data_IF_819772221670
#
_entry.id   IF_819772221670
#
_cell.length_a   1.000
_cell.length_b   1.000
_cell.length_c   1.000
_cell.angle_alpha   90.00
_cell.angle_beta   90.00
_cell.angle_gamma   90.00
#
_symmetry.space_group_name_H-M   'P 1'
#
loop_
_entity.id
_entity.type
_entity.pdbx_description
1 polymer ?
#
# COMPACT_ATOMS: atom_id res chain seq x y z
N UNK A 1 -0.62 2.82 11.27
CA UNK A 1 -1.17 4.16 10.12
C UNK A 1 -2.63 4.13 10.72
N UNK A 2 -3.15 5.38 9.95
CA UNK A 2 -4.83 5.98 10.02
C UNK A 2 -4.67 5.93 8.61
N UNK A 3 -6.02 5.73 8.22
CA UNK A 3 -6.39 5.98 6.75
C UNK A 3 -7.50 7.00 6.92
N UNK A 4 -8.05 8.58 5.95
CA UNK A 4 -8.77 9.25 5.97
C UNK A 4 -9.33 8.96 4.37
N UNK A 5 -10.51 9.76 4.29
CA UNK A 5 -11.67 9.97 3.41
C UNK A 5 -10.79 10.44 2.27
N UNK A 6 -10.95 10.62 1.05
CA UNK A 6 -10.90 11.59 -0.08
C UNK A 6 -11.53 12.85 0.16
N UNK A 7 -12.96 12.45 0.74
CA UNK A 7 -13.61 13.69 1.27
C UNK A 7 -13.93 14.43 2.58
N UNK A 8 -13.03 14.11 3.56
CA UNK A 8 -13.20 14.23 4.78
C UNK A 8 -13.04 15.86 4.53
N UNK A 9 -12.56 16.78 3.88
CA UNK A 9 -12.41 18.17 4.15
C UNK A 9 -13.97 18.73 3.22
N UNK A 10 -14.85 17.78 2.83
CA UNK A 10 -16.39 18.07 1.94
C UNK A 10 -16.98 18.47 3.09
N UNK A 11 -17.16 17.66 4.33
CA UNK A 11 -18.19 17.47 5.00
C UNK A 11 -17.99 18.31 6.12
N UNK A 12 -18.49 19.47 6.71
CA UNK A 12 -17.74 20.31 7.83
C UNK A 12 -18.83 19.59 9.27
N UNK A 13 -19.68 18.65 8.84
CA UNK A 13 -20.46 18.38 10.05
C UNK A 13 -20.22 17.13 10.71
N UNK A 14 -19.47 15.96 9.89
CA UNK A 14 -18.75 15.20 10.81
C UNK A 14 -17.32 14.98 10.82
N UNK A 15 -16.78 14.74 11.91
CA UNK A 15 -15.41 14.68 12.22
C UNK A 15 -15.08 13.68 12.20
N UNK A 16 -14.99 13.19 10.66
CA UNK A 16 -14.34 11.63 10.32
C UNK A 16 -13.01 11.34 10.71
N UNK A 17 -13.11 10.45 11.96
CA UNK A 17 -12.02 9.60 12.04
C UNK A 17 -11.16 9.32 11.93
N UNK A 18 -9.90 9.40 11.55
CA UNK A 18 -9.43 8.63 10.32
C UNK A 18 -9.18 6.89 10.87
N UNK A 19 -9.41 6.24 10.39
CA UNK A 19 -9.98 4.78 10.87
C UNK A 19 -8.65 3.35 10.62
N UNK A 20 -8.84 2.38 10.90
CA UNK A 20 -7.63 1.55 10.92
C UNK A 20 -7.58 0.87 9.78
N UNK A 21 -6.16 0.12 9.58
CA UNK A 21 -6.45 -0.67 8.23
C UNK A 21 -7.30 -1.44 7.87
N UNK A 22 -7.52 -2.34 9.39
CA UNK A 22 -8.35 -3.14 9.02
C UNK A 22 -9.73 -3.01 8.56
N UNK A 23 -10.17 -1.53 9.39
CA UNK A 23 -11.63 -1.19 8.99
C UNK A 23 -12.03 -0.53 7.29
N UNK A 24 -10.21 0.16 7.25
CA UNK A 24 -10.43 0.61 5.79
C UNK A 24 -10.54 -0.52 4.58
N UNK A 25 -9.80 -1.69 4.63
CA UNK A 25 -9.83 -2.90 3.86
C UNK A 25 -11.53 -3.47 4.12
N UNK A 26 -11.50 -3.61 5.16
CA UNK A 26 -13.56 -4.45 4.79
C UNK A 26 -14.46 -3.75 4.66
N UNK A 27 -14.48 -2.41 4.74
CA UNK A 27 -15.45 -1.30 4.67
C UNK A 27 -15.49 -1.11 3.10
N UNK A 28 -14.21 -1.20 2.24
CA UNK A 28 -14.59 -0.83 0.99
C UNK A 28 -13.84 0.54 0.47
N UNK A 29 -15.93 1.20 0.39
CA UNK A 29 -15.77 2.51 0.45
C UNK A 29 -15.81 3.01 1.60
N UNK A 30 -16.04 4.43 1.96
CA UNK A 30 -15.89 5.20 2.77
C UNK A 30 -17.34 5.35 3.16
N UNK A 31 -17.92 5.67 4.33
CA UNK A 31 -19.17 6.15 4.71
C UNK A 31 -19.90 7.38 3.89
N UNK A 32 -19.22 8.36 3.37
CA UNK A 32 -19.13 9.35 2.61
C UNK A 32 -19.02 9.67 1.21
N UNK A 33 -18.86 8.14 0.90
CA UNK A 33 -19.08 7.90 -0.81
C UNK A 33 -17.51 7.96 -1.37
N UNK A 34 -16.50 8.60 -0.43
CA UNK A 34 -15.13 8.87 -0.62
C UNK A 34 -14.22 7.06 -0.71
N UNK A 35 -12.91 7.47 -0.83
CA UNK A 35 -12.00 5.74 -0.85
C UNK A 35 -11.18 6.16 0.57
N UNK A 36 -10.83 5.44 1.03
CA UNK A 36 -10.08 5.21 2.18
C UNK A 36 -8.35 5.29 1.84
N UNK A 37 -7.50 6.63 2.11
CA UNK A 37 -6.56 6.94 1.95
C UNK A 37 -5.34 6.54 2.86
N UNK A 38 -4.23 6.33 2.83
CA UNK A 38 -3.44 6.37 4.60
C UNK A 38 -3.18 8.17 5.02
N UNK A 39 -2.73 8.07 5.82
CA UNK A 39 -2.86 10.12 6.25
C UNK A 39 -1.71 10.28 5.72
N UNK A 40 -0.52 9.25 5.75
CA UNK A 40 0.76 9.88 5.01
C UNK A 40 0.99 8.78 4.59
N UNK A 41 1.95 9.52 3.07
CA UNK A 41 2.92 8.20 2.48
C UNK A 41 4.51 8.61 3.17
N UNK A 42 4.81 7.14 3.81
CA UNK A 42 6.33 7.71 4.14
C UNK A 42 7.08 7.53 2.84
N UNK A 43 8.10 8.34 2.62
CA UNK A 43 9.08 8.67 1.89
C UNK A 43 10.06 7.67 2.13
N UNK A 44 10.79 7.13 0.80
CA UNK A 44 11.95 6.39 0.74
C UNK A 44 13.48 7.48 0.39
N UNK A 45 14.14 6.86 1.72
CA UNK A 45 15.45 7.85 0.74
C UNK A 45 16.35 7.09 -0.62
N UNK A 46 16.66 7.67 -1.17
CA UNK A 46 17.57 7.56 -2.03
C UNK A 46 18.20 6.35 -1.88
N UNK A 47 19.05 5.69 -1.17
CA UNK A 47 20.17 4.91 -0.71
C UNK A 47 19.03 3.50 -0.46
N UNK A 48 17.49 3.29 -0.21
CA UNK A 48 16.75 2.12 -0.58
C UNK A 48 16.09 1.86 -1.92
N UNK A 49 15.71 3.28 -2.98
CA UNK A 49 15.75 3.17 -4.08
C UNK A 49 16.99 2.62 -4.92
N UNK A 50 17.85 3.33 -4.93
CA UNK A 50 19.15 2.33 -5.11
C UNK A 50 19.67 1.04 -4.74
N UNK A 51 19.09 0.19 -4.00
CA UNK A 51 18.56 -1.00 -4.36
C UNK A 51 17.84 -2.03 -4.65
N UNK A 52 16.88 -1.50 -5.25
CA UNK A 52 15.75 -1.94 -5.53
C UNK A 52 16.06 -3.32 -6.51
N UNK A 53 17.08 -2.71 -7.51
CA UNK A 53 17.72 -3.85 -8.57
C UNK A 53 17.60 -5.10 -8.13
N UNK A 54 18.21 -4.90 -6.76
CA UNK A 54 18.25 -6.08 -6.40
C UNK A 54 17.62 -6.83 -5.07
N UNK A 55 16.55 -6.68 -5.21
CA UNK A 55 15.60 -7.52 -4.46
C UNK A 55 14.40 -8.12 -5.40
N UNK A 56 13.89 -9.40 -4.55
CA UNK A 56 13.07 -9.74 -4.93
C UNK A 56 11.70 -8.96 -4.92
N UNK A 57 10.61 -9.56 -5.46
CA UNK A 57 9.13 -8.87 -6.36
C UNK A 57 8.17 -9.02 -4.94
N UNK A 58 8.62 -10.26 -4.10
CA UNK A 58 8.19 -10.66 -2.83
C UNK A 58 9.04 -9.25 -1.64
N UNK A 59 10.24 -9.26 -1.72
CA UNK A 59 10.82 -8.53 -0.90
C UNK A 59 10.29 -7.06 -0.89
N UNK A 60 10.19 -6.10 -2.28
CA UNK A 60 9.82 -5.08 -2.67
C UNK A 60 8.42 -4.89 -2.26
N UNK A 61 6.82 -5.83 -2.29
CA UNK A 61 6.26 -5.72 -1.46
C UNK A 61 6.40 -5.62 -0.08
N UNK A 62 7.10 -6.62 0.53
CA UNK A 62 6.78 -6.39 1.67
C UNK A 62 7.17 -4.98 2.72
N UNK A 63 8.22 -4.86 1.98
CA UNK A 63 9.28 -3.40 2.64
C UNK A 63 7.96 -2.04 1.76
N UNK A 64 7.13 -2.01 0.85
CA UNK A 64 6.14 -0.96 0.55
C UNK A 64 5.08 -1.58 1.41
N UNK A 65 4.59 -2.22 1.80
CA UNK A 65 2.99 -2.75 2.43
C UNK A 65 3.48 -2.50 4.44
N UNK A 66 4.52 -3.03 4.51
CA UNK A 66 4.43 -2.76 5.90
C UNK A 66 4.52 -1.52 6.73
N UNK A 67 4.81 -0.49 6.10
CA UNK A 67 4.24 0.80 6.84
C UNK A 67 2.78 0.81 7.06
N UNK A 68 1.78 0.59 6.32
CA UNK A 68 0.83 0.56 5.64
C UNK A 68 -0.65 -0.02 6.76
N UNK A 69 -0.23 -1.43 7.04
CA UNK A 69 -0.09 -2.52 8.01
C UNK A 69 0.17 -2.81 8.99
N UNK A 70 1.09 -1.96 9.48
CA UNK A 70 1.55 -1.91 10.74
C UNK A 70 1.19 -1.56 12.19
N UNK A 71 0.76 -2.63 12.99
CA UNK A 71 0.05 -2.39 13.73
C UNK A 71 -1.25 -3.78 13.68
N UNK A 72 -1.87 -3.91 12.55
CA UNK A 72 -2.29 -4.34 12.40
C UNK A 72 -3.04 -5.94 11.62
N UNK A 73 -1.61 -6.18 10.91
CA UNK A 73 -1.46 -7.28 10.32
C UNK A 73 0.21 -8.16 11.37
N UNK A 74 -0.01 -9.30 11.68
CA UNK A 74 1.14 -9.91 11.85
C UNK A 74 2.23 -9.38 11.08
N UNK A 75 3.59 -9.67 11.10
CA UNK A 75 4.17 -9.82 10.19
C UNK A 75 4.69 -10.77 9.80
N UNK A 76 4.50 -11.85 10.01
CA UNK A 76 4.86 -13.46 9.62
C UNK A 76 3.54 -13.97 8.42
N UNK A 77 2.57 -13.13 9.03
CA UNK A 77 1.10 -13.42 8.29
C UNK A 77 1.19 -12.30 7.40
N UNK A 78 1.81 -11.20 6.88
CA UNK A 78 1.93 -10.44 6.07
C UNK A 78 2.84 -11.32 5.43
N UNK A 79 4.35 -11.71 5.68
CA UNK A 79 4.98 -12.22 4.71
C UNK A 79 4.39 -13.62 3.82
N UNK A 80 3.60 -14.56 4.60
CA UNK A 80 3.11 -15.58 4.24
C UNK A 80 1.89 -15.38 3.13
N UNK A 81 1.37 -14.10 3.36
CA UNK A 81 0.40 -13.63 1.87
C UNK A 81 0.83 -13.25 1.16
N UNK A 82 1.78 -12.30 1.07
CA UNK A 82 2.91 -11.54 0.14
C UNK A 82 3.48 -12.84 -0.60
N UNK A 83 4.09 -13.80 -0.14
CA UNK A 83 4.71 -15.06 -0.77
C UNK A 83 3.53 -15.79 -1.49
N UNK A 84 2.72 -15.89 -0.93
CA UNK A 84 1.34 -17.00 -2.06
C UNK A 84 1.10 -15.97 -2.92
N UNK A 85 0.18 -14.46 -2.69
CA UNK A 85 -0.07 -13.49 -3.58
C UNK A 85 0.96 -13.32 -4.65
N UNK A 86 2.20 -13.37 -4.50
CA UNK A 86 3.19 -13.01 -5.42
C UNK A 86 4.57 -14.20 -6.09
N UNK A 87 3.82 -15.35 -6.05
CA UNK A 87 4.40 -16.54 -6.23
C UNK A 87 4.42 -16.62 -8.38
N UNK A 88 4.76 -15.20 -8.80
CA UNK A 88 4.45 -15.56 -10.26
C UNK A 88 5.50 -14.38 -10.88
N UNK A 89 6.06 -14.49 -11.75
CA UNK A 89 7.00 -13.55 -12.52
C UNK A 89 6.38 -12.27 -12.89
N UNK A 90 7.05 -11.22 -12.63
CA UNK A 90 6.23 -9.74 -13.53
C UNK A 90 7.50 -9.08 -14.01
N UNK A 91 7.64 -9.60 -15.40
CA UNK A 91 8.49 -9.11 -16.31
C UNK A 91 8.67 -7.98 -16.96
N UNK A 92 9.05 -7.06 -17.37
CA UNK A 92 9.20 -5.80 -17.96
C UNK A 92 10.14 -6.68 -18.98
N UNK A 93 9.52 -6.59 -20.31
CA UNK A 93 10.00 -6.93 -21.48
C UNK A 93 9.64 -5.74 -22.61
N UNK A 94 10.55 -5.77 -23.33
CA UNK A 94 10.42 -4.51 -24.78
C UNK A 94 10.19 -4.98 -25.58
N UNK A 95 9.24 -3.82 -25.89
CA UNK A 95 7.69 -4.41 -26.83
C UNK A 95 7.81 -3.44 -28.49
N UNK A 96 8.70 -2.68 -27.97
CA UNK A 96 9.30 -1.55 -29.27
C UNK A 96 10.68 -0.44 -28.48
N UNK A 97 11.49 -0.31 -29.56
CA UNK A 97 12.62 0.61 -28.77
C UNK A 97 12.37 1.89 -27.96
N UNK A 98 12.90 1.35 -26.74
CA UNK A 98 12.23 2.03 -25.51
C UNK A 98 10.88 2.13 -25.01
N UNK A 99 10.14 1.34 -25.20
CA UNK A 99 8.84 0.98 -25.16
C UNK A 99 8.47 -0.89 -24.56
N UNK A 100 7.98 -0.59 -22.93
CA UNK A 100 8.39 -1.81 -22.49
C UNK A 100 6.93 -2.17 -21.97
N UNK A 101 6.34 -3.20 -21.66
CA UNK A 101 5.17 -3.87 -21.03
C UNK A 101 5.60 -5.22 -20.34
#
# INVERSE_FOLDING_TARGET
MRFTTTRALQHSGDEQTPVSFTTALFHGLAPDGGLYVPETIEAWPDRELARLPRRTLTEIALRVLRPFTRGELDPAVLEAVVVEALNFPIPLVEVAPRVYA
#
